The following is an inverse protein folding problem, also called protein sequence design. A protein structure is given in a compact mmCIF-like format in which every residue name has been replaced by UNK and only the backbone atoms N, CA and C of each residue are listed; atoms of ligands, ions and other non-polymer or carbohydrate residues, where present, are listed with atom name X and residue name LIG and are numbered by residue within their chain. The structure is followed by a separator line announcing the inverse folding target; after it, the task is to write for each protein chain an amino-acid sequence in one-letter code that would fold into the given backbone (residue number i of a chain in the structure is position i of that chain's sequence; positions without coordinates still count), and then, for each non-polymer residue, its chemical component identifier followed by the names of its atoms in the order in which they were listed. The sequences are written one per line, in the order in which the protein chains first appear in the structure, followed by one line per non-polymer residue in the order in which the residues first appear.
data_IF_409356118029
#
_entry.id   IF_409356118029
#
_cell.length_a   1.000
_cell.length_b   1.000
_cell.length_c   1.000
_cell.angle_alpha   90.00
_cell.angle_beta   90.00
_cell.angle_gamma   90.00
#
_symmetry.space_group_name_H-M   'P 1'
#
loop_
_entity.id
_entity.type
_entity.pdbx_description
1 polymer ?
#
# COMPACT_ATOMS: atom_id res chain seq x y z
N UNK A 1 19.35 -1.50 -1.40
CA UNK A 1 17.97 -0.54 -0.31
C UNK A 1 16.86 -1.51 -0.12
N UNK A 2 16.72 -1.23 1.59
CA UNK A 2 15.66 -2.27 2.11
C UNK A 2 14.24 -1.80 1.38
N UNK A 3 13.28 -2.49 1.26
CA UNK A 3 11.98 -2.40 0.85
C UNK A 3 11.65 -1.36 2.26
N UNK A 4 10.74 -0.13 1.99
CA UNK A 4 10.45 0.90 2.84
C UNK A 4 8.77 -0.17 3.50
N UNK A 5 8.40 -0.76 2.57
CA UNK A 5 6.91 -1.80 3.36
C UNK A 5 7.46 -2.75 3.88
N UNK A 6 9.00 -3.15 4.02
CA UNK A 6 9.10 -4.72 4.94
C UNK A 6 8.27 -4.99 5.82
N UNK A 7 7.81 -3.69 6.59
CA UNK A 7 7.44 -4.31 8.34
C UNK A 7 5.71 -4.64 7.60
N UNK A 8 5.14 -3.62 7.21
CA UNK A 8 3.71 -3.98 6.70
C UNK A 8 3.63 -5.00 5.78
N UNK A 9 4.71 -5.15 4.92
CA UNK A 9 4.20 -6.59 4.21
C UNK A 9 4.55 -7.96 5.38
N UNK A 10 5.46 -8.10 6.34
CA UNK A 10 5.96 -8.91 7.42
C UNK A 10 4.20 -9.51 8.34
N UNK A 11 4.00 -7.65 8.30
CA UNK A 11 2.86 -8.20 9.31
C UNK A 11 1.07 -8.16 8.11
N UNK A 12 1.29 -8.16 6.86
CA UNK A 12 0.18 -8.52 6.23
C UNK A 12 0.23 -9.92 6.16
N UNK A 13 1.40 -10.53 5.57
CA UNK A 13 1.74 -12.20 5.47
C UNK A 13 1.58 -12.79 6.92
N UNK A 14 1.91 -12.30 7.90
CA UNK A 14 1.98 -13.33 9.03
C UNK A 14 0.56 -13.81 9.26
N UNK A 15 0.69 -14.99 9.84
CA UNK A 15 -0.68 -15.33 10.48
C UNK A 15 -0.91 -15.56 12.16
N UNK A 16 0.72 -15.16 12.60
CA UNK A 16 0.51 -15.48 13.71
C UNK A 16 -0.24 -13.96 14.94
N UNK A 17 -0.60 -14.88 15.65
CA UNK A 17 -1.64 -13.77 16.20
C UNK A 17 -0.70 -13.23 17.34
N UNK A 18 0.87 -13.61 17.88
CA UNK A 18 1.54 -13.03 18.86
C UNK A 18 2.49 -11.94 17.88
N UNK A 19 1.98 -11.00 18.19
CA UNK A 19 2.86 -9.40 18.07
C UNK A 19 4.25 -10.08 17.49
N UNK A 20 4.98 -10.69 16.99
CA UNK A 20 6.10 -10.65 17.12
C UNK A 20 6.88 -10.61 16.15
N UNK A 21 5.96 -10.50 15.02
CA UNK A 21 5.92 -10.32 13.54
C UNK A 21 6.84 -11.39 12.92
N UNK A 22 6.97 -12.73 13.66
CA UNK A 22 7.54 -13.74 12.62
C UNK A 22 6.50 -14.09 12.09
N UNK A 23 7.12 -14.97 10.51
CA UNK A 23 6.41 -15.60 9.59
C UNK A 23 6.71 -16.89 9.56
N UNK A 24 5.70 -17.74 9.39
CA UNK A 24 5.93 -19.15 9.53
C UNK A 24 6.45 -19.53 8.33
N UNK A 25 7.01 -20.77 8.07
CA UNK A 25 7.26 -21.00 6.39
C UNK A 25 5.89 -21.22 5.72
N UNK A 26 4.86 -20.89 5.84
CA UNK A 26 3.72 -20.92 4.91
C UNK A 26 3.80 -19.63 4.62
N UNK A 27 3.40 -19.09 5.58
CA UNK A 27 3.34 -17.29 5.30
C UNK A 27 4.86 -16.97 4.23
N UNK A 28 5.45 -17.31 4.31
CA UNK A 28 6.71 -17.21 3.80
C UNK A 28 5.98 -17.24 2.07
N UNK A 29 5.87 -18.57 2.03
CA UNK A 29 5.32 -19.56 0.64
C UNK A 29 4.09 -18.67 -0.17
N UNK A 30 3.49 -17.99 0.86
CA UNK A 30 1.71 -17.29 0.24
C UNK A 30 2.40 -16.00 -0.08
N UNK A 31 3.74 -15.49 0.46
CA UNK A 31 4.15 -14.30 0.00
C UNK A 31 5.13 -14.78 -1.19
N UNK A 32 5.60 -15.19 -1.34
CA UNK A 32 6.48 -15.63 -2.67
C UNK A 32 5.05 -15.90 -3.63
N UNK A 33 4.35 -16.68 -3.28
CA UNK A 33 3.26 -16.61 -4.56
C UNK A 33 2.86 -15.47 -4.90
N UNK A 34 2.58 -14.52 -3.78
CA UNK A 34 1.58 -13.15 -4.24
C UNK A 34 2.70 -12.42 -5.08
N UNK A 35 4.43 -12.62 -4.76
CA UNK A 35 5.10 -12.07 -6.04
C UNK A 35 5.59 -12.49 -7.01
N UNK A 36 5.21 -13.48 -7.19
CA UNK A 36 5.50 -14.26 -8.50
C UNK A 36 4.83 -13.82 -9.44
N UNK A 37 5.54 -14.07 -10.69
CA UNK A 37 4.89 -13.53 -12.03
C UNK A 37 3.84 -14.57 -12.63
N UNK A 38 3.23 -15.50 -11.67
CA UNK A 38 2.27 -17.19 -12.14
C UNK A 38 1.14 -15.79 -11.41
N UNK A 39 0.78 -14.97 -9.82
CA UNK A 39 0.37 -14.61 -9.78
C UNK A 39 -0.71 -13.12 -10.61
N UNK A 40 -2.10 -13.13 -10.40
CA UNK A 40 -2.90 -12.38 -11.39
C UNK A 40 -2.56 -10.63 -10.78
N UNK A 41 -3.00 -10.17 -11.25
CA UNK A 41 -3.18 -8.71 -11.11
C UNK A 41 -3.82 -8.24 -9.84
N UNK A 42 -5.23 -9.05 -9.86
CA UNK A 42 -6.15 -9.20 -9.07
C UNK A 42 -5.57 -9.59 -7.45
N UNK A 43 -4.87 -10.85 -7.56
CA UNK A 43 -4.02 -10.89 -6.06
C UNK A 43 -3.30 -9.75 -6.03
N UNK A 44 -2.38 -9.73 -6.83
CA UNK A 44 -1.49 -8.11 -6.14
C UNK A 44 -1.88 -6.99 -5.87
N UNK A 45 -2.95 -6.84 -6.62
CA UNK A 45 -3.83 -5.61 -6.27
C UNK A 45 -4.43 -5.74 -4.69
N UNK A 46 -4.83 -6.59 -4.62
CA UNK A 46 -5.31 -6.87 -3.16
C UNK A 46 -4.48 -6.88 -1.97
N UNK A 47 -3.23 -7.39 -2.11
CA UNK A 47 -2.25 -7.91 -1.20
C UNK A 47 -1.88 -6.26 -1.37
N UNK A 48 -1.12 -5.56 -2.42
CA UNK A 48 -1.11 -4.04 -2.19
C UNK A 48 -1.57 -2.79 -1.06
N UNK A 49 -3.17 -3.21 -1.55
CA UNK A 49 -4.49 -2.67 -1.00
C UNK A 49 -4.08 -3.19 0.85
N UNK A 50 -4.19 -4.25 1.09
CA UNK A 50 -3.54 -4.79 2.52
C UNK A 50 -2.02 -4.22 2.50
N UNK A 51 -0.95 -4.16 2.07
CA UNK A 51 -0.04 -3.15 2.70
C UNK A 51 0.14 -1.78 2.70
N UNK A 52 -0.75 -1.20 2.14
CA UNK A 52 -0.62 0.25 1.69
C UNK A 52 -2.31 0.93 2.87
N UNK A 53 -3.08 -0.06 3.49
CA UNK A 53 -3.99 0.08 4.43
C UNK A 53 -3.65 -0.11 6.06
N UNK A 54 -3.04 0.74 6.82
CA UNK A 54 -2.42 1.03 7.73
C UNK A 54 -2.97 0.64 9.67
N UNK A 55 -3.66 0.83 8.92
CA UNK A 55 -4.99 0.51 10.48
C UNK A 55 -6.40 -0.37 9.87
N UNK A 56 -5.60 -1.46 9.11
CA UNK A 56 -6.68 -2.11 8.19
C UNK A 56 -8.09 -2.41 8.70
N UNK A 57 -8.44 -1.34 8.25
CA UNK A 57 -9.68 -0.71 8.21
C UNK A 57 -10.62 -1.28 6.87
N UNK A 58 -10.34 -1.65 6.01
CA UNK A 58 -10.66 -2.19 4.43
C UNK A 58 -10.60 -0.63 3.48
N UNK A 59 -10.00 0.46 3.70
CA UNK A 59 -10.26 1.12 3.66
C UNK A 59 -8.95 2.52 3.11
N UNK A 60 -8.53 3.05 1.84
CA UNK A 60 -7.31 4.22 2.39
C UNK A 60 -7.70 5.28 2.73
N UNK A 61 -7.26 5.97 3.89
CA UNK A 61 -8.12 7.22 4.09
C UNK A 61 -6.63 8.06 3.75
N UNK A 62 -6.84 9.25 3.44
CA UNK A 62 -5.90 10.40 3.48
C UNK A 62 -4.44 10.05 4.71
N UNK A 63 -5.06 9.98 5.70
CA UNK A 63 -3.57 9.18 6.77
C UNK A 63 -2.43 8.10 5.65
N UNK A 64 -3.43 6.98 5.66
CA UNK A 64 -2.86 5.68 5.12
C UNK A 64 -1.63 6.62 3.74
N UNK A 65 -2.51 6.82 2.83
CA UNK A 65 -2.06 7.69 1.73
C UNK A 65 -0.63 8.78 1.64
N UNK A 66 -0.86 9.55 3.41
CA UNK A 66 0.44 10.32 4.02
C UNK A 66 1.53 9.46 4.32
N UNK A 67 1.07 8.39 5.39
CA UNK A 67 1.93 7.36 5.46
C UNK A 67 3.03 6.54 4.25
N UNK A 68 2.30 6.58 3.06
CA UNK A 68 2.47 5.92 1.89
C UNK A 68 3.25 6.41 1.19
N UNK A 69 2.90 8.24 0.95
CA UNK A 69 3.88 8.73 0.30
C UNK A 69 5.10 9.23 1.17
N UNK A 70 4.89 8.97 2.66
CA UNK A 70 6.03 9.56 3.29
C UNK A 70 6.96 8.13 3.51
N UNK A 71 6.86 7.05 3.27
CA UNK A 71 7.55 5.58 3.47
C UNK A 71 8.31 5.81 1.81
N UNK A 72 7.66 6.17 0.57
CA UNK A 72 8.28 6.53 -0.34
C UNK A 72 9.18 7.32 -0.48
N UNK A 73 9.17 8.45 -0.12
CA UNK A 73 9.74 10.03 -0.58
C UNK A 73 11.19 9.57 0.33
N UNK A 74 11.29 8.52 1.53
CA UNK A 74 11.87 8.44 2.18
C UNK A 74 12.39 9.84 2.82
N UNK A 75 13.53 9.45 4.09
CA UNK A 75 13.93 10.27 5.44
C UNK A 75 15.19 11.21 4.58
N UNK A 76 14.74 11.61 3.18
CA UNK A 76 15.73 12.72 2.87
C UNK A 76 15.22 13.95 3.72
N UNK A 77 16.11 14.74 4.36
CA UNK A 77 15.21 15.71 5.29
C UNK A 77 15.30 16.83 4.50
N UNK A 78 16.01 16.91 3.49
CA UNK A 78 15.62 18.00 1.97
C UNK A 78 14.70 17.59 1.49
N UNK A 79 14.07 16.71 1.22
CA UNK A 79 12.45 16.44 0.43
C UNK A 79 11.58 16.77 1.46
N UNK A 80 11.73 16.45 2.67
CA UNK A 80 10.61 16.83 3.81
C UNK A 80 10.52 18.03 3.96
N UNK A 81 11.37 18.86 3.86
CA UNK A 81 11.25 20.71 3.34
C UNK A 81 10.42 20.81 2.73
N UNK A 82 10.26 20.23 1.22
CA UNK A 82 8.48 20.53 0.42
C UNK A 82 7.44 20.06 0.92
N UNK A 83 6.93 20.78 2.32
CA UNK A 83 5.68 20.55 2.68
C UNK A 83 4.78 20.63 2.23
N UNK A 84 4.57 21.07 0.82
CA UNK A 84 3.34 20.81 0.21
C UNK A 84 3.11 19.78 -0.86
N UNK A 85 4.19 19.48 -1.24
CA UNK A 85 4.17 18.00 -2.27
C UNK A 85 3.38 16.99 -1.86
N UNK A 86 3.88 16.23 -0.60
CA UNK A 86 3.48 14.96 -0.08
C UNK A 86 1.59 15.55 -0.30
N UNK A 87 0.98 15.97 0.55
CA UNK A 87 -0.24 16.82 0.57
C UNK A 87 -0.64 16.63 -0.40
N UNK A 88 -0.65 17.67 -1.80
CA UNK A 88 -0.78 17.88 -2.90
C UNK A 88 -0.82 16.37 -3.73
N UNK A 89 0.11 15.80 -3.48
CA UNK A 89 -0.16 14.54 -4.27
C UNK A 89 -1.37 13.47 -3.70
N UNK A 90 -1.25 13.19 -2.29
CA UNK A 90 -2.40 12.60 -1.55
C UNK A 90 -3.69 13.26 -2.26
N UNK A 91 -3.92 14.68 -2.43
CA UNK A 91 -5.46 15.15 -2.94
C UNK A 91 -5.63 14.43 -3.91
N UNK A 92 -4.45 14.77 -5.26
CA UNK A 92 -4.60 14.62 -6.55
C UNK A 92 -4.89 12.88 -6.34
N UNK A 93 -4.38 12.03 -5.91
CA UNK A 93 -4.60 10.60 -5.66
C UNK A 93 -6.16 10.04 -5.49
N UNK A 94 -6.68 11.12 -4.62
CA UNK A 94 -8.16 11.01 -4.04
C UNK A 94 -8.70 11.58 -5.00
N UNK A 95 -8.53 12.83 -5.28
CA UNK A 95 -9.45 13.21 -6.67
C UNK A 95 -9.61 12.47 -7.79
N UNK A 96 -8.09 11.85 -7.96
CA UNK A 96 -8.51 10.65 -9.23
C UNK A 96 -9.04 9.64 -9.03
N UNK A 97 -8.91 9.04 -7.89
CA UNK A 97 -9.38 7.81 -7.19
C UNK A 97 -11.00 7.35 -6.55
N UNK A 98 -11.16 8.42 -5.72
CA UNK A 98 -12.27 8.54 -5.57
C UNK A 98 -13.82 8.67 -5.80
N UNK A 99 -14.36 7.30 -6.49
CA UNK A 99 -15.17 8.05 -7.08
C UNK A 99 -16.61 8.59 -7.05
N UNK A 100 -17.00 7.74 -5.60
CA UNK A 100 -18.30 8.10 -4.53
C UNK A 100 -18.15 9.11 -3.55
N UNK A 101 -16.87 10.00 -3.37
CA UNK A 101 -16.39 11.55 -2.90
C UNK A 101 -16.61 10.48 -1.41
N UNK A 102 -16.12 9.41 -0.86
CA UNK A 102 -16.32 9.56 0.50
C UNK A 102 -15.45 9.82 1.21
N UNK A 103 -14.34 10.53 0.80
CA UNK A 103 -12.84 10.64 1.13
C UNK A 103 -11.93 9.78 1.63
N UNK A 104 -12.01 8.18 1.04
CA UNK A 104 -11.23 7.24 1.00
C UNK A 104 -11.50 6.64 0.13
N UNK A 105 -10.44 5.60 -0.01
CA UNK A 105 -9.99 4.82 -1.79
C UNK A 105 -10.58 3.59 -0.99
N UNK A 106 -11.70 2.65 -1.18
CA UNK A 106 -11.95 1.06 -0.73
C UNK A 106 -11.02 0.18 -2.18
N UNK A 107 -11.57 -0.87 -2.20
CA UNK A 107 -10.32 -2.09 -2.87
C UNK A 107 -10.83 -2.15 -4.53
N UNK A 108 -12.10 -1.82 -4.43
CA UNK A 108 -12.68 -1.50 -6.37
C UNK A 108 -12.40 -0.38 -6.84
N UNK A 109 -12.02 0.95 -6.06
CA UNK A 109 -11.50 2.30 -6.69
C UNK A 109 -10.21 2.15 -6.54
N UNK A 110 -9.46 1.47 -5.73
CA UNK A 110 -7.60 1.11 -5.79
C UNK A 110 -7.76 0.25 -7.08
N UNK A 111 -8.17 -0.99 -7.75
CA UNK A 111 -7.92 -1.88 -8.25
C UNK A 111 -8.15 -0.85 -9.86
N UNK A 112 -9.05 -0.31 -9.65
CA UNK A 112 -9.78 1.00 -11.07
C UNK A 112 -8.69 1.64 -11.08
N UNK A 113 -7.84 2.11 -10.25
CA UNK A 113 -6.47 3.01 -10.28
C UNK A 113 -5.50 2.12 -10.99
N UNK A 114 -4.86 1.55 -10.32
CA UNK A 114 -4.02 0.53 -10.48
C UNK A 114 -4.23 0.16 -11.82
N UNK A 115 -4.97 -0.40 -12.24
CA UNK A 115 -5.69 -1.00 -13.53
C UNK A 115 -5.41 0.19 -14.75
N UNK A 116 -5.34 1.50 -14.45
CA UNK A 116 -5.08 2.24 -15.15
C UNK A 116 -3.69 3.08 -15.19
N UNK A 117 -2.82 2.99 -14.10
CA UNK A 117 -1.42 3.48 -14.14
C UNK A 117 -0.97 2.74 -14.80
N UNK A 118 0.18 3.57 -15.88
CA UNK A 118 1.12 2.53 -16.88
C UNK A 118 2.18 2.27 -15.75
N UNK A 119 2.58 2.26 -15.01
CA UNK A 119 3.51 2.34 -13.59
C UNK A 119 2.93 0.95 -12.95
N UNK A 120 2.55 0.32 -12.99
CA UNK A 120 1.64 -1.17 -12.95
C UNK A 120 1.08 -1.89 -13.77
N UNK A 121 1.40 -1.34 -14.98
CA UNK A 121 0.83 -2.38 -16.44
C UNK A 121 2.28 -3.16 -16.77
#
# INVERSE_FOLDING_TARGET
QANPFQHRICHVFSTSENSDDSMSFEDFLDMLSVFSDSATSEIKSHYAFRIFDFDDDGTLSRKDLEKLVNCLTGQDEESRLKRGQPIQNVRTILEESDIDKDGTINLSEFQHVVSRSPDFA
#
